data_IF_005987482237
#
_entry.id   IF_005987482237
#
_cell.length_a   1.000
_cell.length_b   1.000
_cell.length_c   1.000
_cell.angle_alpha   90.00
_cell.angle_beta   90.00
_cell.angle_gamma   90.00
#
_symmetry.space_group_name_H-M   'P 1'
#
loop_
_entity.id
_entity.type
_entity.pdbx_description
1 polymer ?
#
# COMPACT_ATOMS: atom_id res chain seq x y z
N UNK A 1 -16.68 -10.34 5.49
CA UNK A 1 -15.53 -10.48 6.87
C UNK A 1 -14.39 -10.09 7.06
N UNK A 2 -13.86 -9.63 8.56
CA UNK A 2 -12.54 -8.97 8.59
C UNK A 2 -11.70 -10.06 9.51
N UNK A 3 -11.09 -11.03 8.31
CA UNK A 3 -10.49 -12.07 8.90
C UNK A 3 -9.04 -11.37 9.82
N UNK A 4 -8.28 -10.16 9.53
CA UNK A 4 -7.51 -9.91 10.01
C UNK A 4 -7.98 -8.93 11.63
N UNK A 5 -9.45 -9.18 11.87
CA UNK A 5 -9.95 -8.64 13.35
C UNK A 5 -10.19 -9.76 14.32
N UNK A 6 -10.35 -10.80 13.80
CA UNK A 6 -10.26 -12.10 14.43
C UNK A 6 -9.17 -12.78 15.03
N UNK A 7 -8.39 -12.53 15.94
CA UNK A 7 -7.15 -13.51 16.72
C UNK A 7 -6.95 -14.72 15.80
N UNK A 8 -8.04 -15.52 16.03
CA UNK A 8 -8.12 -16.88 15.27
C UNK A 8 -8.02 -17.50 13.93
N UNK A 9 -8.85 -15.95 13.46
CA UNK A 9 -8.26 -16.29 11.42
C UNK A 9 -6.94 -15.62 10.94
N UNK A 10 -5.77 -15.26 11.81
CA UNK A 10 -4.32 -15.03 11.97
C UNK A 10 -3.39 -15.95 11.99
N UNK A 11 -3.94 -17.30 12.24
CA UNK A 11 -2.97 -18.31 11.71
C UNK A 11 -2.56 -18.36 10.99
N UNK A 12 -1.34 -18.42 10.39
CA UNK A 12 -0.21 -18.99 9.15
C UNK A 12 -0.85 -20.07 8.66
N UNK A 13 -0.62 -19.97 7.63
CA UNK A 13 -0.65 -21.49 6.77
C UNK A 13 0.27 -22.03 6.41
N UNK A 14 1.28 -21.43 6.74
CA UNK A 14 3.03 -21.44 6.28
C UNK A 14 3.37 -21.86 7.29
N UNK A 15 4.59 -22.83 7.54
CA UNK A 15 5.74 -22.73 9.11
C UNK A 15 6.02 -21.65 9.18
N UNK A 16 6.85 -21.26 10.22
CA UNK A 16 7.52 -19.88 10.91
C UNK A 16 8.21 -20.16 9.75
N UNK A 17 9.08 -18.86 9.09
CA UNK A 17 10.05 -18.06 8.42
C UNK A 17 10.00 -19.30 6.63
N UNK A 18 8.96 -19.80 6.80
CA UNK A 18 8.89 -20.44 5.18
C UNK A 18 9.00 -19.37 4.19
N UNK A 19 8.12 -17.80 4.65
CA UNK A 19 7.71 -17.11 2.93
C UNK A 19 8.92 -16.22 3.39
N UNK A 20 9.32 -15.07 2.85
CA UNK A 20 10.11 -13.97 2.69
C UNK A 20 8.82 -12.89 2.09
N UNK A 21 8.76 -11.43 2.38
CA UNK A 21 8.57 -10.61 2.10
C UNK A 21 8.83 -10.33 0.61
N UNK A 22 8.21 -9.52 -0.05
CA UNK A 22 8.71 -8.93 -1.46
C UNK A 22 9.55 -7.82 -0.82
N UNK A 23 11.01 -7.94 -1.99
CA UNK A 23 12.11 -6.85 -1.91
C UNK A 23 10.94 -5.40 -2.13
N UNK A 24 11.59 -4.24 -1.65
CA UNK A 24 11.63 -2.98 -1.95
C UNK A 24 12.32 -1.94 -3.00
N UNK A 25 12.01 -1.54 -3.29
CA UNK A 25 12.65 -0.62 -4.59
C UNK A 25 12.24 0.98 -4.39
N UNK A 26 12.96 1.57 -3.79
CA UNK A 26 12.73 3.40 -3.97
C UNK A 26 13.80 4.09 -4.67
N UNK A 27 13.46 4.83 -5.91
CA UNK A 27 14.58 5.93 -5.97
C UNK A 27 13.92 7.29 -5.94
N UNK A 28 14.30 8.23 -5.06
CA UNK A 28 13.90 9.45 -4.93
C UNK A 28 15.13 10.70 -5.90
N UNK A 29 14.54 11.39 -6.04
CA UNK A 29 15.31 12.54 -6.93
C UNK A 29 15.07 14.30 -6.45
N UNK A 30 16.17 14.29 -6.99
CA UNK A 30 16.07 16.03 -6.18
C UNK A 30 16.90 17.05 -6.78
N UNK A 31 16.62 17.74 -7.74
CA UNK A 31 17.06 19.02 -8.21
C UNK A 31 16.62 20.34 -7.55
N UNK A 32 18.34 20.77 -7.39
CA UNK A 32 18.07 22.54 -7.11
C UNK A 32 18.79 23.32 -8.11
N UNK A 33 18.79 24.61 -8.10
CA UNK A 33 18.97 25.55 -8.92
C UNK A 33 18.98 26.86 -8.28
N UNK A 34 20.07 27.52 -8.14
CA UNK A 34 20.12 29.05 -7.64
C UNK A 34 20.62 29.73 -8.52
N UNK A 35 19.83 31.26 -8.36
CA UNK A 35 20.23 32.39 -9.50
C UNK A 35 20.49 33.25 -8.85
N UNK A 36 21.62 33.67 -8.88
CA UNK A 36 21.63 35.25 -8.00
C UNK A 36 21.43 36.44 -9.11
N UNK A 37 19.81 37.36 -8.42
CA UNK A 37 19.34 38.17 -9.30
C UNK A 37 19.89 39.53 -8.58
N UNK A 38 20.94 40.26 -9.78
CA UNK A 38 21.11 41.49 -9.37
C UNK A 38 21.77 42.12 -8.17
N UNK A 39 22.72 40.96 -7.66
CA UNK A 39 23.60 40.95 -5.95
C UNK A 39 22.35 41.43 -5.43
N UNK A 40 21.07 41.23 -5.28
CA UNK A 40 20.04 41.58 -4.46
C UNK A 40 19.46 40.79 -3.45
N UNK A 41 19.56 39.39 -4.07
CA UNK A 41 18.46 38.61 -3.75
C UNK A 41 19.44 37.03 -4.43
N UNK A 42 19.44 36.08 -3.49
CA UNK A 42 19.39 34.56 -4.13
C UNK A 42 18.19 34.02 -4.45
N UNK A 43 17.72 33.31 -5.62
CA UNK A 43 16.71 32.53 -6.19
C UNK A 43 16.60 31.03 -6.60
N UNK A 44 16.49 30.56 -5.27
CA UNK A 44 16.54 28.89 -5.08
C UNK A 44 14.93 28.41 -5.83
N UNK A 45 15.55 27.33 -6.93
CA UNK A 45 14.17 26.48 -7.37
C UNK A 45 14.51 25.20 -6.89
N UNK A 46 13.43 24.44 -6.22
CA UNK A 46 13.76 23.06 -6.10
C UNK A 46 12.75 22.24 -6.75
N UNK A 47 13.13 21.41 -7.20
CA UNK A 47 12.36 20.11 -7.67
C UNK A 47 12.71 18.66 -6.69
N UNK A 48 11.74 17.98 -6.03
CA UNK A 48 11.78 16.90 -5.23
C UNK A 48 11.14 16.13 -5.75
N UNK A 49 11.31 14.47 -6.29
CA UNK A 49 10.53 13.45 -6.48
C UNK A 49 10.44 12.23 -5.56
N UNK A 50 9.61 12.18 -4.62
CA UNK A 50 9.81 10.63 -4.17
C UNK A 50 9.53 9.44 -4.66
N UNK A 51 10.08 8.57 -4.93
CA UNK A 51 9.89 7.12 -5.54
C UNK A 51 9.23 7.65 -7.00
N UNK A 52 10.41 8.14 -7.59
CA UNK A 52 10.35 8.06 -9.12
C UNK A 52 9.69 7.47 -10.07
N UNK A 53 9.97 6.29 -10.21
CA UNK A 53 9.19 4.97 -10.70
C UNK A 53 8.00 4.38 -10.17
N UNK A 54 7.08 5.24 -9.45
CA UNK A 54 5.94 4.77 -8.46
C UNK A 54 6.10 3.46 -8.56
N UNK A 55 6.82 2.69 -8.24
CA UNK A 55 6.97 1.38 -7.86
C UNK A 55 5.74 0.88 -6.21
N UNK A 56 5.26 -0.11 -7.00
CA UNK A 56 4.33 -0.47 -5.25
C UNK A 56 5.25 -1.28 -4.58
N UNK A 57 5.82 -0.31 -3.40
CA UNK A 57 6.41 -0.81 -2.59
C UNK A 57 5.76 -1.57 -1.62
N UNK A 58 5.46 -3.25 -1.19
CA UNK A 58 4.87 -3.50 -0.27
C UNK A 58 5.70 -3.38 1.32
N UNK A 59 4.41 -3.25 2.29
CA UNK A 59 4.84 -2.60 3.68
C UNK A 59 4.44 -3.48 4.46
N UNK A 60 3.69 -4.67 4.19
CA UNK A 60 2.54 -5.51 5.08
C UNK A 60 1.84 -6.72 4.01
N UNK A 61 1.94 -7.68 4.71
CA UNK A 61 1.20 -8.95 3.64
C UNK A 61 0.40 -9.18 4.94
N UNK A 62 -0.58 -9.81 4.43
CA UNK A 62 -2.11 -10.74 5.11
C UNK A 62 -1.26 -11.82 5.87
N UNK A 63 -1.25 -11.69 7.47
CA UNK A 63 -0.50 -12.17 8.12
C UNK A 63 -0.91 -14.33 7.89
N UNK A 64 -1.88 -14.20 7.39
CA UNK A 64 -2.46 -15.64 7.32
C UNK A 64 -1.78 -16.66 5.85
N UNK A 65 -1.65 -15.76 4.90
CA UNK A 65 -0.85 -16.28 3.72
C UNK A 65 1.03 -15.49 3.24
N UNK A 66 0.85 -14.75 3.76
CA UNK A 66 2.05 -13.76 3.97
C UNK A 66 2.36 -13.30 2.40
N UNK A 67 1.07 -12.95 1.74
CA UNK A 67 1.10 -12.24 0.59
C UNK A 67 0.59 -11.01 0.36
N UNK A 68 0.44 -10.14 -0.42
CA UNK A 68 0.26 -8.97 -0.42
C UNK A 68 -1.52 -8.73 -1.11
N UNK A 69 -1.47 -9.99 -2.08
CA UNK A 69 -2.57 -9.59 -2.99
C UNK A 69 -4.05 -10.87 -2.35
N UNK A 70 -3.57 -11.75 -1.29
CA UNK A 70 -4.62 -12.71 -0.65
C UNK A 70 -4.76 -13.01 0.54
N UNK A 71 -5.92 -12.30 0.89
CA UNK A 71 -5.96 -13.05 2.83
C UNK A 71 -6.58 -14.60 3.11
N UNK A 72 -6.67 -15.18 2.19
CA UNK A 72 -6.89 -16.63 2.44
C UNK A 72 -8.32 -16.66 2.82
N UNK A 73 -8.66 -16.27 2.27
CA UNK A 73 -10.45 -16.08 2.74
C UNK A 73 -11.14 -17.05 1.70
N UNK A 74 -10.92 -16.69 0.51
CA UNK A 74 -11.96 -17.42 -0.70
C UNK A 74 -11.42 -18.95 -0.75
N UNK A 75 -10.05 -18.81 -0.39
CA UNK A 75 -9.68 -20.55 -0.57
C UNK A 75 -9.56 -21.38 0.97
N UNK A 76 -10.39 -20.76 1.79
CA UNK A 76 -10.60 -21.60 2.99
C UNK A 76 -12.33 -22.28 2.69
N UNK A 77 -12.11 -23.64 3.16
CA UNK A 77 -13.61 -24.51 2.92
C UNK A 77 -14.58 -23.60 4.28
N UNK A 78 -14.20 -24.03 4.97
CA UNK A 78 -15.22 -23.20 6.45
C UNK A 78 -15.46 -22.08 6.15
N UNK A 79 -14.99 -21.06 5.46
CA UNK A 79 -15.20 -19.55 5.20
C UNK A 79 -15.60 -19.11 4.14
N UNK A 80 -14.85 -18.68 3.14
CA UNK A 80 -15.41 -18.51 1.66
C UNK A 80 -15.82 -19.14 0.94
N UNK A 81 -14.74 -20.43 0.94
CA UNK A 81 -15.15 -21.86 0.06
C UNK A 81 -16.98 -22.20 0.51
N UNK A 82 -17.48 -21.90 1.57
CA UNK A 82 -19.11 -22.32 1.37
C UNK A 82 -19.75 -21.55 1.16
N UNK A 83 -19.24 -19.56 1.03
CA UNK A 83 -19.61 -19.10 0.12
C UNK A 83 -19.56 -19.10 -0.94
N UNK A 84 -18.76 -19.55 -1.66
CA UNK A 84 -18.72 -19.25 -3.21
C UNK A 84 -19.54 -20.52 -3.64
N UNK A 85 -19.48 -22.10 -3.09
CA UNK A 85 -20.44 -23.07 -3.28
C UNK A 85 -21.67 -22.55 -3.14
N UNK A 86 -21.94 -21.41 -2.26
CA UNK A 86 -23.58 -21.14 -2.25
C UNK A 86 -23.76 -20.31 -3.28
N UNK A 87 -23.54 -19.40 -3.86
CA UNK A 87 -23.43 -18.05 -4.41
C UNK A 87 -22.52 -17.80 -5.69
N UNK A 88 -22.02 -18.74 -6.01
CA UNK A 88 -20.89 -19.04 -7.32
C UNK A 88 -20.16 -18.23 -7.09
N UNK A 89 -19.23 -17.78 -8.30
CA UNK A 89 -17.88 -17.13 -8.88
C UNK A 89 -18.77 -15.89 -8.72
N UNK A 90 -19.54 -15.08 -8.90
CA UNK A 90 -19.83 -13.70 -8.59
C UNK A 90 -19.82 -13.09 -7.54
N UNK A 91 -19.84 -14.42 -6.00
CA UNK A 91 -19.13 -13.79 -4.99
C UNK A 91 -17.80 -13.59 -4.69
N UNK A 92 -17.08 -14.48 -5.18
CA UNK A 92 -15.73 -14.13 -5.77
C UNK A 92 -15.24 -12.98 -5.95
N UNK A 93 -15.96 -12.82 -7.21
CA UNK A 93 -15.70 -11.30 -8.15
C UNK A 93 -15.74 -10.46 -6.93
N UNK A 94 -17.11 -10.21 -6.65
CA UNK A 94 -17.60 -9.34 -5.65
C UNK A 94 -16.60 -9.14 -4.19
N UNK A 95 -16.16 -10.51 -3.91
CA UNK A 95 -15.20 -10.38 -2.48
C UNK A 95 -14.16 -9.63 -2.77
N UNK A 96 -13.80 -9.81 -3.90
CA UNK A 96 -12.05 -9.32 -4.41
C UNK A 96 -12.32 -7.61 -5.04
N UNK A 97 -12.71 -7.44 -5.38
CA UNK A 97 -13.22 -6.10 -5.82
C UNK A 97 -13.69 -5.25 -4.41
N UNK A 98 -14.34 -5.71 -3.43
CA UNK A 98 -14.69 -5.11 -2.18
C UNK A 98 -13.78 -5.05 -1.06
N UNK A 99 -12.96 -5.75 -0.79
CA UNK A 99 -12.30 -5.99 0.19
C UNK A 99 -10.75 -6.27 -0.10
N UNK A 100 -10.46 -6.98 -1.38
CA UNK A 100 -9.06 -6.89 -2.02
C UNK A 100 -8.66 -6.00 -2.96
N UNK A 101 -9.04 -5.83 -3.89
CA UNK A 101 -8.84 -4.58 -4.79
C UNK A 101 -8.78 -2.74 -4.47
N UNK A 102 -10.15 -2.74 -3.71
CA UNK A 102 -10.49 -1.67 -2.48
C UNK A 102 -9.02 -1.77 -1.68
N UNK A 103 -8.97 -2.23 -1.26
CA UNK A 103 -7.71 -2.38 -0.08
C UNK A 103 -6.29 -2.04 -0.43
N UNK A 104 -5.98 -2.73 -1.60
CA UNK A 104 -4.80 -2.70 -2.25
C UNK A 104 -4.86 -1.58 -3.08
N UNK A 105 -5.97 -0.70 -3.70
CA UNK A 105 -5.61 0.87 -4.11
C UNK A 105 -5.86 1.67 -3.27
N UNK A 106 -6.07 1.27 -2.12
CA UNK A 106 -6.10 2.99 -1.52
C UNK A 106 -4.50 3.00 -0.65
N UNK A 107 -3.80 3.45 -1.17
CA UNK A 107 -2.63 3.74 0.02
C UNK A 107 -3.27 4.21 1.68
N UNK A 108 -2.98 3.55 1.97
CA UNK A 108 -3.70 3.73 3.82
C UNK A 108 -4.24 4.65 3.44
N UNK A 109 -6.18 4.17 3.61
CA UNK A 109 -7.23 4.91 3.94
C UNK A 109 -6.74 6.42 4.68
N UNK A 110 -6.44 7.22 4.45
CA UNK A 110 -6.57 8.10 5.23
C UNK A 110 -7.75 8.97 5.26
N UNK A 111 -8.43 8.24 4.97
CA UNK A 111 -10.39 8.95 4.33
C UNK A 111 -11.28 8.34 5.44
N UNK A 112 -11.19 9.43 6.87
CA UNK A 112 -12.19 9.21 7.72
C UNK A 112 -12.76 7.63 8.02
N UNK A 113 -12.28 6.43 7.99
CA UNK A 113 -12.95 5.56 8.11
C UNK A 113 -11.85 4.79 9.50
N UNK A 114 -12.43 5.45 10.69
CA UNK A 114 -11.41 5.13 11.82
C UNK A 114 -11.46 3.34 12.51
N UNK A 115 -11.69 2.70 11.47
CA UNK A 115 -12.52 1.55 11.75
C UNK A 115 -11.35 0.49 10.76
N UNK A 116 -10.62 0.24 9.77
CA UNK A 116 -9.90 -0.45 9.38
C UNK A 116 -8.55 -0.38 9.87
N UNK A 117 -8.93 -1.68 10.52
CA UNK A 117 -7.83 -2.68 11.56
C UNK A 117 -6.62 -3.05 10.56
N UNK A 118 -7.02 -2.56 9.45
CA UNK A 118 -6.06 -3.52 8.28
C UNK A 118 -4.65 -2.69 7.75
N UNK A 119 -3.69 -3.49 8.23
CA UNK A 119 -2.30 -2.86 7.66
C UNK A 119 -2.16 -2.23 6.17
N UNK A 120 -1.80 -0.91 5.76
CA UNK A 120 -1.29 -0.85 4.90
C UNK A 120 -0.38 -1.49 3.96
N UNK A 121 -1.24 -1.89 3.29
CA UNK A 121 -0.55 -2.84 2.33
C UNK A 121 1.22 -2.48 1.08
N UNK A 122 0.76 -0.95 0.81
CA UNK A 122 1.57 -0.35 0.00
C UNK A 122 2.41 0.92 0.53
N UNK A 123 3.43 1.23 0.03
CA UNK A 123 4.36 2.42 0.61
C UNK A 123 3.54 3.15 -0.18
N UNK A 124 3.19 4.39 0.18
CA UNK A 124 3.12 5.88 -0.19
C UNK A 124 3.72 6.22 -1.97
N UNK A 125 2.84 6.66 -2.97
CA UNK A 125 2.78 6.53 -4.50
C UNK A 125 3.81 7.77 -4.42
N UNK A 126 4.19 7.67 -5.92
CA UNK A 126 4.98 8.74 -5.85
C UNK A 126 4.51 10.56 -5.64
N UNK A 127 5.87 10.92 -4.93
CA UNK A 127 5.18 12.12 -4.66
C UNK A 127 5.94 13.37 -5.12
N UNK A 128 5.04 14.72 -5.73
CA UNK A 128 6.29 15.58 -6.36
C UNK A 128 6.13 16.32 -5.44
N UNK A 129 7.16 17.45 -5.58
CA UNK A 129 7.19 18.32 -4.65
C UNK A 129 8.34 19.43 -5.26
N UNK A 130 7.31 20.64 -5.34
CA UNK A 130 8.27 21.79 -6.42
C UNK A 130 7.95 22.97 -5.35
N UNK A 131 9.00 24.14 -5.04
CA UNK A 131 9.33 25.23 -3.99
C UNK A 131 10.55 26.17 -4.68
N UNK A 132 9.78 27.30 -4.48
CA UNK A 132 10.85 28.66 -4.28
C UNK A 132 11.27 28.68 -3.15
N UNK A 133 12.65 29.24 -3.00
CA UNK A 133 12.95 30.11 -1.99
C UNK A 133 13.68 31.27 -2.18
N UNK A 134 13.86 32.29 -1.49
CA UNK A 134 14.41 33.55 -1.49
C UNK A 134 14.96 33.86 -0.76
N UNK A 135 16.25 34.58 -0.98
CA UNK A 135 17.49 34.85 0.34
C UNK A 135 18.20 35.74 -0.24
N UNK A 136 18.11 36.68 1.01
CA UNK A 136 18.03 38.50 0.98
C UNK A 136 19.60 38.59 1.92
#
# INVERSE_FOLDING_TARGET
>A
ADLEGDARDRQPLEPLNNSTTPSTFQVDMRLDKTFNIADLFDLNIYFYVINLFDTKNVQNVFMRTGTETDDGYLGDPNLGGTQVATYGPDFAALYTALNLDYHQQWYGATTGAAYTTQPVIYAPPRQIRFGIRLEY
#
